data_IF_955179657484
#
_entry.id   IF_955179657484
#
_cell.length_a   1.000
_cell.length_b   1.000
_cell.length_c   1.000
_cell.angle_alpha   90.00
_cell.angle_beta   90.00
_cell.angle_gamma   90.00
#
_symmetry.space_group_name_H-M   'P 1'
#
loop_
_entity.id
_entity.type
_entity.pdbx_description
1 polymer ?
#
# COMPACT_ATOMS: atom_id res chain seq x y z
N UNK A 1 -57.34 28.30 5.09
CA UNK A 1 -55.77 28.67 4.84
C UNK A 1 -55.25 28.04 6.20
N UNK A 2 -55.69 26.90 7.05
CA UNK A 2 -54.78 26.33 7.75
C UNK A 2 -53.78 24.95 7.46
N UNK A 3 -54.26 23.94 6.47
CA UNK A 3 -54.12 22.92 5.83
C UNK A 3 -52.44 22.82 5.08
N UNK A 4 -52.24 24.03 4.79
CA UNK A 4 -50.69 24.04 4.02
C UNK A 4 -49.65 23.97 4.97
N UNK A 5 -49.80 24.29 6.56
CA UNK A 5 -48.45 24.80 7.01
C UNK A 5 -48.52 23.56 7.68
N UNK A 6 -49.50 22.58 8.27
CA UNK A 6 -48.90 21.58 8.03
C UNK A 6 -48.37 20.49 7.76
N UNK A 7 -48.52 20.61 6.03
CA UNK A 7 -47.60 19.89 5.22
C UNK A 7 -46.34 20.44 5.15
N UNK A 8 -46.18 21.67 4.88
CA UNK A 8 -44.83 22.33 5.12
C UNK A 8 -43.97 21.92 6.26
N UNK A 9 -44.49 22.02 7.11
CA UNK A 9 -43.41 21.12 8.60
C UNK A 9 -43.40 19.93 8.79
N UNK A 10 -43.73 18.74 7.63
CA UNK A 10 -43.74 17.06 7.83
C UNK A 10 -42.39 17.40 6.87
N UNK A 11 -42.56 18.02 5.30
CA UNK A 11 -41.36 18.33 4.15
C UNK A 11 -40.41 18.34 4.93
N UNK A 12 -40.46 19.78 6.21
CA UNK A 12 -39.60 20.51 6.29
C UNK A 12 -38.73 18.82 7.67
N UNK A 13 -39.11 18.23 8.27
CA UNK A 13 -38.54 17.49 9.34
C UNK A 13 -38.26 16.18 8.48
N UNK A 14 -39.02 15.89 7.42
CA UNK A 14 -38.46 14.81 6.09
C UNK A 14 -37.26 15.28 5.27
N UNK A 15 -37.18 16.62 5.28
CA UNK A 15 -35.46 17.03 4.46
C UNK A 15 -34.69 16.72 5.74
N UNK A 16 -35.10 16.89 6.93
CA UNK A 16 -33.95 17.54 8.13
C UNK A 16 -33.32 15.80 8.07
N UNK A 17 -34.58 14.54 8.40
CA UNK A 17 -34.83 13.24 8.32
C UNK A 17 -33.73 12.81 7.36
N UNK A 18 -33.63 13.03 5.67
CA UNK A 18 -33.34 12.36 5.12
C UNK A 18 -31.83 12.33 4.68
N UNK A 19 -31.71 14.00 4.71
CA UNK A 19 -30.40 14.46 5.00
C UNK A 19 -29.29 13.93 6.45
N UNK A 20 -30.07 13.91 7.28
CA UNK A 20 -29.25 13.21 8.42
C UNK A 20 -28.78 11.68 8.30
N UNK A 21 -29.89 10.92 7.06
CA UNK A 21 -29.54 9.52 6.91
C UNK A 21 -28.44 9.74 5.76
N UNK A 22 -28.61 10.39 5.13
CA UNK A 22 -27.33 10.65 3.65
C UNK A 22 -25.81 10.78 4.25
N UNK A 23 -25.88 11.54 5.49
CA UNK A 23 -25.01 12.16 5.96
C UNK A 23 -24.22 10.80 6.89
N UNK A 24 -25.03 9.83 7.96
CA UNK A 24 -24.28 8.66 8.18
C UNK A 24 -23.86 7.70 7.17
N UNK A 25 -24.37 7.28 5.90
CA UNK A 25 -24.35 6.72 4.98
C UNK A 25 -22.80 6.82 4.20
N UNK A 26 -22.69 8.00 4.08
CA UNK A 26 -21.73 8.63 3.12
C UNK A 26 -20.83 8.85 4.31
N UNK A 27 -20.51 9.37 5.73
CA UNK A 27 -19.90 9.05 6.57
C UNK A 27 -19.20 7.67 6.41
N UNK A 28 -19.91 6.60 6.96
CA UNK A 28 -19.91 5.10 7.01
C UNK A 28 -19.04 4.65 5.78
N UNK A 29 -19.51 5.02 4.68
CA UNK A 29 -18.76 4.63 3.05
C UNK A 29 -17.33 5.02 2.97
N UNK A 30 -16.97 6.30 3.07
CA UNK A 30 -15.74 6.94 3.29
C UNK A 30 -14.76 6.59 4.68
N UNK A 31 -15.49 6.06 5.59
CA UNK A 31 -14.63 5.99 6.63
C UNK A 31 -13.87 4.54 6.33
N UNK A 32 -14.34 3.20 5.86
CA UNK A 32 -14.15 2.47 4.48
C UNK A 32 -13.11 2.76 3.91
N UNK A 33 -13.24 3.77 3.01
CA UNK A 33 -12.35 3.75 2.09
C UNK A 33 -11.14 4.36 2.46
N UNK A 34 -10.98 5.15 3.56
CA UNK A 34 -9.53 5.49 4.05
C UNK A 34 -9.01 4.77 4.22
N UNK A 35 -9.31 3.28 5.02
CA UNK A 35 -8.64 2.11 5.54
C UNK A 35 -8.15 1.26 3.73
N UNK A 36 -8.74 1.36 3.10
CA UNK A 36 -8.70 0.65 2.21
C UNK A 36 -7.41 1.24 1.23
N UNK A 37 -7.93 2.75 1.15
CA UNK A 37 -6.85 3.56 0.32
C UNK A 37 -5.28 3.58 1.04
N UNK A 38 -5.09 3.60 2.16
CA UNK A 38 -3.64 3.39 3.09
C UNK A 38 -3.09 1.95 2.56
N UNK A 39 -3.91 1.10 2.55
CA UNK A 39 -3.27 -0.05 2.11
C UNK A 39 -2.88 -0.36 1.00
N UNK A 40 -4.00 0.48 -0.08
CA UNK A 40 -3.41 0.25 -1.72
C UNK A 40 -2.15 0.84 -1.66
N UNK A 41 -1.89 2.05 -1.12
CA UNK A 41 -0.63 3.26 -0.99
C UNK A 41 0.49 2.57 -0.56
N UNK A 42 0.39 1.27 0.64
CA UNK A 42 0.77 0.51 1.15
C UNK A 42 1.89 -0.47 0.07
N UNK A 43 0.63 -1.18 -0.43
CA UNK A 43 1.01 -2.26 -1.33
C UNK A 43 2.37 -1.48 -2.56
N UNK A 44 1.53 -0.40 -3.27
CA UNK A 44 2.01 0.30 -4.16
C UNK A 44 3.61 1.10 -3.59
N UNK A 45 3.57 1.24 -2.55
CA UNK A 45 5.12 1.58 -1.90
C UNK A 45 6.38 0.36 -1.88
N UNK A 46 5.73 -0.67 -1.72
CA UNK A 46 6.75 -1.69 -1.70
C UNK A 46 6.94 -2.35 -2.47
N UNK A 47 5.78 -2.38 -3.82
CA UNK A 47 6.24 -2.86 -5.14
C UNK A 47 7.36 -2.06 -5.71
N UNK A 48 6.97 -0.96 -5.31
CA UNK A 48 8.06 0.62 -6.24
C UNK A 48 9.54 -0.01 -5.50
N UNK A 49 9.64 -0.72 -3.73
CA UNK A 49 10.90 -1.35 -3.05
C UNK A 49 11.05 -2.32 -4.38
N UNK A 50 10.82 -3.39 -3.96
CA UNK A 50 10.75 -4.31 -4.79
C UNK A 50 11.55 -4.01 -6.02
N UNK A 51 10.67 -3.17 -6.15
CA UNK A 51 11.02 -2.69 -8.71
C UNK A 51 12.62 -2.31 -8.87
N UNK A 52 12.51 -1.37 -7.69
CA UNK A 52 14.05 -0.74 -7.34
C UNK A 52 15.36 -1.57 -7.50
N UNK A 53 14.88 -2.47 -6.39
CA UNK A 53 16.27 -3.94 -6.29
C UNK A 53 16.33 -4.31 -7.47
N UNK A 54 15.45 -4.55 -7.96
CA UNK A 54 15.55 -6.00 -9.16
C UNK A 54 16.73 -5.57 -10.04
N UNK A 55 16.81 -4.65 -10.63
CA UNK A 55 17.61 -4.59 -11.46
C UNK A 55 19.25 -4.50 -11.35
N UNK A 56 19.24 -4.09 -9.84
CA UNK A 56 20.51 -4.47 -9.00
C UNK A 56 21.09 -6.17 -8.96
N UNK A 57 19.97 -6.64 -8.69
CA UNK A 57 20.29 -8.27 -8.29
C UNK A 57 20.46 -9.08 -10.06
N UNK A 58 20.26 -8.48 -11.31
CA UNK A 58 20.19 -9.08 -12.76
C UNK A 58 22.08 -8.55 -12.82
N UNK A 59 21.94 -7.11 -12.14
CA UNK A 59 23.91 -6.88 -12.10
C UNK A 59 24.34 -7.55 -11.54
N UNK A 60 24.37 -8.51 -10.53
CA UNK A 60 24.66 -8.77 -9.36
C UNK A 60 25.35 -7.95 -8.10
N UNK A 61 24.67 -6.73 -7.97
CA UNK A 61 24.67 -5.48 -7.40
C UNK A 61 24.04 -6.17 -6.35
N UNK A 62 24.31 -5.60 -4.94
CA UNK A 62 23.51 -5.51 -3.87
C UNK A 62 23.25 -4.65 -3.08
N UNK A 63 22.39 -3.54 -2.67
CA UNK A 63 22.36 -2.53 -1.97
C UNK A 63 23.16 -2.43 -0.66
N UNK A 64 23.99 -1.43 0.13
CA UNK A 64 24.21 -1.99 1.33
C UNK A 64 23.06 -1.31 2.19
N UNK A 65 22.53 -1.84 3.55
CA UNK A 65 21.74 -1.30 4.87
C UNK A 65 21.38 -0.01 4.97
N UNK A 66 22.71 1.03 4.37
CA UNK A 66 21.86 2.54 4.37
C UNK A 66 21.38 2.78 3.10
N UNK A 67 21.55 2.00 1.79
CA UNK A 67 21.12 2.95 0.75
C UNK A 67 19.80 2.10 0.47
N UNK A 68 19.39 0.71 1.48
CA UNK A 68 17.72 0.43 1.71
C UNK A 68 17.13 1.18 2.69
N UNK A 69 18.18 2.02 3.55
CA UNK A 69 16.93 2.39 4.27
C UNK A 69 16.63 3.81 4.11
N UNK A 70 17.31 4.41 3.16
CA UNK A 70 17.38 6.09 2.20
C UNK A 70 15.97 5.41 1.49
N UNK A 71 16.55 4.32 0.63
CA UNK A 71 14.94 3.77 -0.30
C UNK A 71 13.84 3.60 0.25
N UNK A 72 13.63 2.98 1.57
CA UNK A 72 12.41 2.49 2.45
C UNK A 72 12.03 4.10 3.16
N UNK A 73 12.43 5.34 3.21
CA UNK A 73 12.95 6.59 4.09
C UNK A 73 11.77 7.68 2.67
N UNK A 74 13.02 7.67 1.77
CA UNK A 74 12.26 8.00 0.33
C UNK A 74 10.67 7.62 -0.20
N UNK A 75 10.32 6.50 0.28
CA UNK A 75 9.08 5.81 -0.72
C UNK A 75 8.03 6.11 0.57
N UNK A 76 8.39 5.81 1.89
CA UNK A 76 7.51 6.37 2.72
C UNK A 76 6.94 7.70 2.92
N UNK A 77 7.45 8.62 2.68
CA UNK A 77 7.41 10.00 2.44
C UNK A 77 6.78 10.16 0.96
N UNK A 78 7.15 9.63 0.27
CA UNK A 78 6.69 9.89 -1.79
C UNK A 78 4.76 9.28 -1.01
N UNK A 79 4.48 8.58 -0.76
CA UNK A 79 3.68 7.67 -0.48
C UNK A 79 2.40 8.09 0.69
N UNK A 80 2.96 8.99 1.83
CA UNK A 80 2.63 9.27 2.83
C UNK A 80 2.02 7.70 3.45
N UNK A 81 2.78 7.23 3.46
CA UNK A 81 3.03 6.15 4.74
C UNK A 81 3.74 5.74 5.68
N UNK A 82 3.73 5.10 7.20
CA UNK A 82 4.31 4.82 7.52
C UNK A 82 5.56 3.67 7.70
N UNK A 83 6.72 4.48 7.99
CA UNK A 83 8.01 3.44 7.43
C UNK A 83 7.80 2.56 7.75
N UNK A 84 7.34 2.29 9.31
CA UNK A 84 7.46 0.93 9.91
C UNK A 84 6.55 -0.38 9.18
N UNK A 85 5.43 0.08 8.98
CA UNK A 85 4.75 -0.92 7.58
C UNK A 85 5.23 -1.13 6.40
N UNK A 86 6.02 -0.70 5.98
CA UNK A 86 6.87 -0.87 4.55
C UNK A 86 7.89 -1.79 4.54
N UNK A 87 8.24 -2.90 3.73
CA UNK A 87 8.63 -3.92 3.91
C UNK A 87 10.36 -3.29 4.53
N UNK A 88 10.70 -4.30 5.37
CA UNK A 88 12.10 -4.48 6.22
C UNK A 88 12.78 -5.11 5.52
N UNK A 89 14.17 -5.18 5.88
CA UNK A 89 15.78 -5.82 4.62
C UNK A 89 14.89 -7.69 4.88
N UNK A 90 14.28 -8.18 5.90
CA UNK A 90 14.07 -8.96 5.73
C UNK A 90 12.48 -9.71 5.01
N UNK A 91 11.94 -9.00 5.07
CA UNK A 91 10.69 -9.12 4.07
C UNK A 91 11.03 -8.56 2.66
N UNK A 92 11.60 -8.12 2.86
CA UNK A 92 11.96 -7.34 0.95
C UNK A 92 13.14 -8.32 0.66
N UNK A 93 13.81 -9.30 0.96
CA UNK A 93 14.89 -10.27 0.84
C UNK A 93 13.70 -11.56 0.55
N UNK A 94 12.95 -12.09 1.59
CA UNK A 94 12.25 -12.83 1.32
C UNK A 94 11.44 -12.98 0.16
N UNK A 95 10.75 -11.94 -0.52
CA UNK A 95 10.17 -11.58 -1.68
C UNK A 95 11.01 -11.71 -2.65
N UNK A 96 12.01 -10.93 -2.67
CA UNK A 96 12.59 -11.48 -3.93
C UNK A 96 13.52 -12.89 -4.03
N UNK A 97 13.56 -13.47 -3.40
CA UNK A 97 13.94 -14.91 -3.49
C UNK A 97 12.76 -15.55 -3.90
N UNK A 98 11.41 -15.71 -3.48
CA UNK A 98 10.63 -15.88 -3.93
C UNK A 98 10.46 -16.29 -5.06
N UNK A 99 10.26 -14.69 -6.09
CA UNK A 99 10.47 -14.25 -7.06
C UNK A 99 11.52 -15.03 -8.17
N UNK A 100 12.92 -14.92 -7.39
CA UNK A 100 13.89 -15.35 -8.05
C UNK A 100 13.71 -16.99 -8.16
N UNK A 101 13.11 -17.77 -7.78
CA UNK A 101 12.91 -18.98 -7.47
C UNK A 101 12.05 -19.34 -8.03
N UNK A 102 10.34 -19.10 -8.41
CA UNK A 102 9.59 -19.16 -9.05
C UNK A 102 9.76 -18.66 -10.31
N UNK A 103 10.63 -17.89 -10.79
CA UNK A 103 11.40 -17.47 -12.09
C UNK A 103 11.51 -18.75 -13.01
N UNK A 104 10.85 -19.04 -14.22
CA UNK A 104 11.02 -20.02 -15.23
C UNK A 104 12.08 -19.89 -16.39
N UNK A 105 12.29 -18.64 -16.22
CA UNK A 105 13.45 -18.23 -17.46
C UNK A 105 14.86 -18.41 -16.95
N UNK A 106 15.42 -18.39 -15.26
CA UNK A 106 16.31 -18.45 -14.40
C UNK A 106 16.35 -20.42 -14.70
N UNK A 107 17.91 -20.64 -15.11
CA UNK A 107 18.52 -21.91 -14.68
C UNK A 107 18.37 -22.49 -13.34
N UNK A 108 18.56 -23.32 -12.78
CA UNK A 108 18.57 -23.65 -11.27
C UNK A 108 19.87 -22.84 -10.79
N UNK A 109 21.06 -22.92 -11.52
CA UNK A 109 22.30 -22.21 -10.86
C UNK A 109 22.21 -20.88 -10.75
N UNK A 110 21.51 -20.33 -11.36
CA UNK A 110 21.25 -18.38 -11.22
C UNK A 110 20.19 -18.15 -10.41
N UNK A 111 19.27 -19.40 -9.95
CA UNK A 111 18.72 -18.79 -9.17
C UNK A 111 19.10 -18.56 -7.73
N UNK A 112 20.17 -19.88 -7.44
CA UNK A 112 20.81 -20.30 -6.23
C UNK A 112 22.01 -18.92 -6.43
N UNK A 113 22.31 -18.49 -7.10
CA UNK A 113 23.30 -17.41 -7.18
C UNK A 113 23.04 -16.44 -6.74
N UNK A 114 21.49 -15.28 -7.33
CA UNK A 114 20.85 -14.59 -7.14
C UNK A 114 20.55 -14.70 -5.51
N UNK A 115 19.82 -16.11 -5.07
CA UNK A 115 19.65 -16.29 -3.72
C UNK A 115 20.43 -16.18 -2.98
N UNK A 116 21.84 -16.41 -2.82
CA UNK A 116 22.86 -16.05 -1.99
C UNK A 116 23.13 -14.69 -1.88
N UNK A 117 23.11 -14.03 -3.06
CA UNK A 117 23.66 -12.63 -3.23
C UNK A 117 22.74 -11.73 -2.43
N UNK A 118 21.07 -12.34 -2.44
CA UNK A 118 20.19 -12.11 -1.45
C UNK A 118 20.46 -11.94 -0.31
N UNK A 119 20.98 -13.19 0.43
CA UNK A 119 21.24 -13.43 1.56
C UNK A 119 22.40 -12.39 2.53
N UNK A 120 23.07 -12.09 1.68
CA UNK A 120 24.62 -11.02 1.84
C UNK A 120 23.80 -9.68 2.48
N UNK A 121 22.93 -9.82 2.03
CA UNK A 121 22.32 -8.14 3.03
C UNK A 121 21.58 -8.58 4.10
N UNK A 122 22.60 -8.13 4.66
CA UNK A 122 22.44 -8.67 6.55
C UNK A 122 23.10 -7.45 7.22
#
# INVERSE_FOLDING_TARGET
>A
MIHLQDSTVYVAIFGILASLIVFLLTRHFFSRHGKTDYIKKLEIANNEMLYSIRPLLVEKKVPSKEILMAVRFSTAKKYGVEQNDLYDEFSLTSDLINETIANSFLTSDQKLEFCNLLQSIK
#
